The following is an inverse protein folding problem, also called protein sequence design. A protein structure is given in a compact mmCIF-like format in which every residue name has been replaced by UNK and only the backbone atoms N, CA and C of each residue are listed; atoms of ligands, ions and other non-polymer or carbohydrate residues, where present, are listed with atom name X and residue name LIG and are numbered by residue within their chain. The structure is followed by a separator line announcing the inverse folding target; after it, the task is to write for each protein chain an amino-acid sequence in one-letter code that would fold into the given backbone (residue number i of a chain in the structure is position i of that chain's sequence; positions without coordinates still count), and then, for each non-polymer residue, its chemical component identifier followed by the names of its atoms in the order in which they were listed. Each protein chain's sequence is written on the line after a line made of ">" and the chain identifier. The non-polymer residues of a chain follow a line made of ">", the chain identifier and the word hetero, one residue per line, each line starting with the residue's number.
data_IF_928903022755
#
_entry.id   IF_928903022755
#
_cell.length_a   1.000
_cell.length_b   1.000
_cell.length_c   1.000
_cell.angle_alpha   90.00
_cell.angle_beta   90.00
_cell.angle_gamma   90.00
#
_symmetry.space_group_name_H-M   'P 1'
#
loop_
_entity.id
_entity.type
_entity.pdbx_description
1 polymer ?
#
# COMPACT_ATOMS: atom_id res chain seq x y z
N UNK A 1 2.04 17.46 -30.65
CA UNK A 1 2.77 15.99 -30.13
C UNK A 1 1.58 16.37 -28.88
N UNK A 2 1.88 14.72 -28.25
CA UNK A 2 1.09 14.21 -27.66
C UNK A 2 2.43 14.42 -26.44
N UNK A 3 1.39 14.94 -24.98
CA UNK A 3 2.36 15.47 -24.15
C UNK A 3 2.26 14.18 -22.85
N UNK A 4 3.53 13.07 -22.60
CA UNK A 4 3.60 12.04 -22.21
C UNK A 4 3.63 12.86 -20.39
N UNK A 5 2.20 12.65 -19.62
CA UNK A 5 2.41 13.44 -18.79
C UNK A 5 3.64 12.35 -18.02
N UNK A 6 4.13 13.56 -16.99
CA UNK A 6 5.38 12.79 -16.29
C UNK A 6 4.82 12.38 -14.72
N UNK A 7 5.55 11.23 -15.26
CA UNK A 7 5.43 9.89 -14.78
C UNK A 7 6.71 9.40 -13.74
N UNK A 8 7.06 9.17 -13.06
CA UNK A 8 8.45 8.65 -12.21
C UNK A 8 8.78 7.36 -13.01
N UNK A 9 9.93 7.26 -13.07
CA UNK A 9 10.31 5.91 -13.51
C UNK A 9 9.87 4.81 -12.59
N UNK A 10 9.32 3.55 -14.09
CA UNK A 10 8.70 2.63 -13.41
C UNK A 10 8.62 1.50 -13.71
N UNK A 11 8.72 0.70 -12.89
CA UNK A 11 8.76 -1.01 -13.03
C UNK A 11 7.18 -1.20 -12.56
N UNK A 12 6.87 -1.96 -13.94
CA UNK A 12 5.68 -2.50 -13.85
C UNK A 12 5.23 -4.23 -13.80
N UNK A 13 4.71 -4.73 -13.36
CA UNK A 13 4.20 -6.41 -13.25
C UNK A 13 3.03 -6.77 -13.15
N UNK A 14 2.62 -7.36 -14.49
CA UNK A 14 1.39 -7.73 -14.08
C UNK A 14 0.94 -9.30 -14.87
N UNK A 15 0.57 -9.63 -13.54
CA UNK A 15 0.42 -11.46 -13.10
C UNK A 15 1.75 -12.22 -13.29
N UNK A 16 1.93 -13.31 -13.28
CA UNK A 16 3.14 -14.00 -14.15
C UNK A 16 2.93 -14.61 -15.23
N UNK A 17 2.99 -13.71 -16.59
CA UNK A 17 4.74 -13.51 -16.79
C UNK A 17 5.18 -12.32 -16.81
N UNK A 18 4.13 -11.08 -16.93
CA UNK A 18 4.61 -9.88 -17.67
C UNK A 18 5.02 -8.81 -16.95
N UNK A 19 6.25 -8.32 -17.54
CA UNK A 19 7.35 -7.39 -16.77
C UNK A 19 8.16 -6.16 -17.93
N UNK A 20 7.77 -5.08 -16.93
CA UNK A 20 8.57 -3.97 -17.80
C UNK A 20 9.66 -3.72 -16.59
N UNK A 21 10.69 -3.42 -17.17
CA UNK A 21 12.12 -2.43 -16.04
C UNK A 21 11.92 -1.15 -15.83
N UNK A 22 12.24 -0.87 -15.37
CA UNK A 22 12.42 1.00 -15.41
C UNK A 22 12.97 1.75 -16.50
N UNK A 23 13.81 1.27 -17.00
CA UNK A 23 14.55 2.01 -18.58
C UNK A 23 13.40 1.23 -19.82
N UNK A 24 12.40 0.20 -19.83
CA UNK A 24 11.39 0.30 -20.59
C UNK A 24 11.46 -0.79 -21.43
N UNK A 25 12.23 -1.94 -20.94
CA UNK A 25 12.50 -3.54 -21.48
C UNK A 25 11.39 -4.35 -20.90
N UNK A 26 10.56 -4.38 -21.74
CA UNK A 26 9.26 -5.39 -21.72
C UNK A 26 10.15 -7.01 -21.45
N UNK A 27 9.60 -7.84 -21.30
CA UNK A 27 9.75 -9.42 -21.04
C UNK A 27 8.58 -9.68 -20.01
N UNK A 28 8.89 -11.58 -20.80
CA UNK A 28 7.88 -12.53 -20.03
C UNK A 28 8.76 -13.50 -19.43
N UNK A 29 8.17 -13.86 -18.37
CA UNK A 29 8.59 -14.80 -17.18
C UNK A 29 8.13 -15.49 -16.34
N UNK A 30 8.00 -17.09 -16.26
CA UNK A 30 7.08 -17.73 -15.58
C UNK A 30 8.19 -18.02 -13.97
N UNK A 31 7.47 -17.91 -13.18
CA UNK A 31 8.45 -18.52 -11.76
C UNK A 31 7.65 -18.65 -10.35
N UNK A 32 8.03 -19.96 -10.55
CA UNK A 32 6.83 -20.40 -8.72
C UNK A 32 7.70 -20.31 -7.83
N UNK A 33 8.82 -19.20 -7.71
CA UNK A 33 9.21 -19.17 -6.38
C UNK A 33 8.93 -17.54 -5.95
N UNK A 34 10.23 -17.20 -5.05
CA UNK A 34 10.10 -15.60 -4.80
C UNK A 34 11.32 -15.02 -5.10
N UNK A 35 11.22 -13.31 -5.73
CA UNK A 35 12.16 -13.03 -6.92
C UNK A 35 12.22 -11.35 -6.00
N UNK A 36 12.81 -11.25 -5.83
CA UNK A 36 13.70 -9.54 -6.19
C UNK A 36 13.35 -8.98 -7.28
N UNK A 37 12.08 -7.98 -7.23
CA UNK A 37 11.96 -6.69 -8.24
C UNK A 37 12.89 -5.56 -8.10
N UNK A 38 12.87 -5.65 -6.69
CA UNK A 38 13.80 -4.18 -7.08
C UNK A 38 14.52 -3.88 -5.52
N UNK A 39 15.71 -3.97 -5.31
CA UNK A 39 16.44 -3.63 -4.07
C UNK A 39 17.14 -2.08 -4.55
N UNK A 40 17.89 -1.60 -3.40
CA UNK A 40 19.05 -0.87 -3.22
C UNK A 40 20.42 -1.48 -3.08
N UNK A 41 21.29 -1.22 -4.04
CA UNK A 41 22.39 -2.15 -4.29
C UNK A 41 23.14 -1.89 -3.35
N UNK A 42 23.49 -1.02 -2.16
CA UNK A 42 24.49 -1.03 -1.25
C UNK A 42 24.22 -0.99 0.08
N UNK A 43 23.21 -0.38 0.28
CA UNK A 43 22.68 0.40 1.52
C UNK A 43 21.88 0.04 2.37
N UNK A 44 20.74 -1.52 1.70
CA UNK A 44 19.64 -2.17 2.04
C UNK A 44 18.46 -0.93 2.69
N UNK A 45 18.47 0.09 1.90
CA UNK A 45 17.73 0.88 2.45
C UNK A 45 16.15 0.20 1.97
N UNK A 46 16.13 -0.57 0.93
CA UNK A 46 14.43 -0.88 0.44
C UNK A 46 15.02 -2.13 -0.21
N UNK A 47 14.16 -3.49 -0.31
CA UNK A 47 14.06 -4.58 -0.96
C UNK A 47 12.74 -4.55 -1.44
N UNK A 48 12.02 -5.13 -2.45
CA UNK A 48 10.57 -5.41 -2.91
C UNK A 48 10.72 -6.91 -3.52
N UNK A 49 10.44 -7.83 -2.91
CA UNK A 49 10.38 -8.82 -3.27
C UNK A 49 8.54 -9.58 -3.48
N UNK A 50 7.94 -9.81 -4.58
CA UNK A 50 7.15 -10.95 -4.92
C UNK A 50 7.47 -12.27 -5.12
N UNK A 51 6.59 -12.85 -4.00
CA UNK A 51 6.47 -14.56 -4.21
C UNK A 51 5.08 -15.22 -4.94
N UNK A 52 5.50 -15.71 -6.45
CA UNK A 52 4.73 -16.30 -7.01
C UNK A 52 4.51 -18.13 -6.65
N UNK A 53 3.19 -18.67 -7.01
CA UNK A 53 2.90 -19.49 -6.46
C UNK A 53 1.72 -19.93 -7.88
N UNK A 54 2.30 -20.87 -7.90
CA UNK A 54 1.25 -21.95 -8.98
C UNK A 54 -0.31 -21.57 -8.73
N UNK A 55 -1.26 -21.63 -9.63
CA UNK A 55 -2.04 -20.72 -9.78
C UNK A 55 -2.98 -22.17 -11.14
N UNK A 56 -4.35 -22.25 -11.08
CA UNK A 56 -4.88 -22.49 -11.40
C UNK A 56 -4.47 -24.45 -11.88
N UNK A 57 -5.45 -24.75 -13.45
CA UNK A 57 -5.26 -26.34 -13.61
C UNK A 57 -4.37 -26.29 -14.34
N UNK A 58 -3.91 -25.07 -15.16
CA UNK A 58 -2.99 -25.10 -16.36
C UNK A 58 -1.19 -25.39 -15.87
N UNK A 59 -1.27 -24.60 -14.52
CA UNK A 59 0.06 -24.28 -14.06
C UNK A 59 0.75 -23.01 -13.80
N UNK A 60 0.30 -22.30 -14.92
CA UNK A 60 0.28 -21.10 -14.47
C UNK A 60 0.95 -20.48 -13.09
N UNK A 61 1.28 -19.24 -13.07
CA UNK A 61 1.80 -18.81 -11.31
C UNK A 61 0.78 -17.49 -11.32
N UNK A 62 0.69 -16.91 -10.27
CA UNK A 62 -0.18 -16.10 -9.95
C UNK A 62 0.83 -14.87 -8.79
N UNK A 63 0.72 -14.31 -8.57
CA UNK A 63 1.40 -13.27 -6.84
C UNK A 63 0.20 -13.15 -5.87
N UNK A 64 0.83 -13.52 -4.69
CA UNK A 64 0.45 -14.00 -3.93
C UNK A 64 0.70 -13.12 -2.46
N UNK A 65 1.94 -12.70 -2.55
CA UNK A 65 2.37 -11.81 -1.89
C UNK A 65 3.47 -11.05 -2.29
N UNK A 66 3.44 -9.63 -1.36
CA UNK A 66 4.41 -8.46 -1.73
C UNK A 66 4.89 -8.12 -0.58
N UNK A 67 6.75 -8.39 -0.57
CA UNK A 67 7.14 -7.66 0.53
C UNK A 67 7.75 -7.09 0.61
N UNK A 68 7.82 -5.76 1.12
CA UNK A 68 8.65 -4.69 0.98
C UNK A 68 9.27 -4.04 2.45
N UNK A 69 10.63 -4.40 1.94
CA UNK A 69 11.67 -3.91 3.44
C UNK A 69 11.94 -2.79 3.38
N UNK A 70 11.90 -2.22 4.35
CA UNK A 70 12.32 -0.51 4.27
C UNK A 70 13.45 -0.14 5.58
N UNK A 71 14.01 0.06 5.61
CA UNK A 71 15.50 0.26 6.50
C UNK A 71 15.42 -0.61 7.57
N UNK A 72 14.98 -2.07 7.73
CA UNK A 72 14.36 -2.84 8.63
C UNK A 72 12.81 -3.23 8.82
N UNK A 73 12.26 -2.45 8.73
CA UNK A 73 10.95 -2.53 8.88
C UNK A 73 10.38 -3.28 7.55
N UNK A 74 9.36 -4.38 7.82
CA UNK A 74 8.86 -5.39 6.53
C UNK A 74 7.42 -5.27 6.68
N UNK A 75 6.81 -4.79 5.96
CA UNK A 75 5.40 -4.55 5.18
C UNK A 75 5.11 -5.67 4.37
N UNK A 76 4.37 -6.24 4.72
CA UNK A 76 3.93 -7.72 4.05
C UNK A 76 2.46 -7.00 3.62
N UNK A 77 2.24 -7.39 2.20
CA UNK A 77 0.91 -7.10 1.42
C UNK A 77 0.49 -8.65 1.23
N UNK A 78 -0.96 -9.13 1.45
CA UNK A 78 -1.12 -10.16 1.22
C UNK A 78 -2.43 -9.98 -0.25
N UNK A 79 -3.25 -11.08 -0.83
CA UNK A 79 -4.24 -11.39 -1.54
C UNK A 79 -5.54 -11.36 -0.53
N UNK A 80 -5.34 -12.09 0.19
CA UNK A 80 -6.27 -12.58 0.79
C UNK A 80 -6.30 -12.53 2.54
N UNK A 81 -5.66 -11.75 3.00
CA UNK A 81 -5.26 -11.40 4.53
C UNK A 81 -4.96 -9.79 4.93
N UNK A 82 -5.23 -9.41 6.05
CA UNK A 82 -4.57 -7.85 6.15
C UNK A 82 -3.60 -7.74 5.86
N UNK A 83 -2.93 -6.65 5.82
CA UNK A 83 -1.29 -6.19 5.19
C UNK A 83 -1.02 -5.93 6.85
N UNK A 84 0.27 -6.39 6.99
CA UNK A 84 1.07 -5.79 8.07
C UNK A 84 2.51 -5.54 8.16
N UNK A 85 2.48 -4.61 9.08
CA UNK A 85 4.13 -3.82 9.51
C UNK A 85 4.33 -4.70 10.80
N UNK A 86 5.90 -5.18 10.67
CA UNK A 86 6.49 -5.82 11.44
C UNK A 86 5.65 -7.12 11.97
N UNK A 87 4.53 -7.85 11.59
CA UNK A 87 3.76 -8.83 12.10
C UNK A 87 2.53 -8.42 12.95
N UNK A 88 2.71 -6.45 12.85
CA UNK A 88 1.10 -5.78 12.96
C UNK A 88 0.36 -6.05 12.13
N UNK A 89 -0.97 -6.07 12.39
CA UNK A 89 -1.86 -5.71 11.66
C UNK A 89 -2.15 -4.63 11.31
N UNK A 90 -2.56 -3.77 10.23
CA UNK A 90 -2.66 -2.46 9.86
C UNK A 90 -4.07 -2.23 9.44
N UNK A 91 -4.23 -1.36 10.28
CA UNK A 91 -5.95 -0.86 9.95
C UNK A 91 -6.25 -0.76 8.65
N UNK A 92 -7.46 -1.13 8.44
CA UNK A 92 -7.65 -0.33 6.90
C UNK A 92 -7.77 1.22 6.36
N UNK A 93 -7.74 1.82 7.45
CA UNK A 93 -7.74 2.86 7.25
C UNK A 93 -6.37 3.22 6.85
N UNK A 94 -5.34 2.36 6.90
CA UNK A 94 -3.99 2.55 6.44
C UNK A 94 -3.24 2.82 7.67
N UNK A 95 -1.70 3.48 7.54
CA UNK A 95 -0.64 3.72 8.35
C UNK A 95 0.38 4.96 7.88
N UNK A 96 0.41 5.86 8.52
CA UNK A 96 0.89 6.87 8.71
C UNK A 96 2.47 7.26 9.43
N UNK A 97 3.75 7.52 9.19
CA UNK A 97 4.58 7.86 10.01
C UNK A 97 5.34 8.54 9.64
N UNK A 98 6.62 8.87 9.89
CA UNK A 98 7.42 9.71 9.82
C UNK A 98 8.66 9.54 8.37
N UNK A 99 8.45 8.49 7.91
CA UNK A 99 9.16 8.24 6.89
C UNK A 99 8.25 6.85 5.23
N UNK A 100 7.16 6.43 6.38
CA UNK A 100 6.12 5.60 5.52
C UNK A 100 4.89 5.90 5.72
N UNK A 101 4.17 5.92 4.47
CA UNK A 101 2.88 6.03 4.26
C UNK A 101 2.26 4.82 3.53
N UNK A 102 1.11 4.16 3.72
CA UNK A 102 0.20 3.10 3.43
C UNK A 102 -1.35 3.19 3.16
N UNK A 103 -1.80 3.32 2.56
CA UNK A 103 -3.15 4.08 2.40
C UNK A 103 -3.64 3.02 1.08
N UNK A 104 -5.12 3.51 0.91
CA UNK A 104 -5.71 2.95 -0.46
C UNK A 104 -5.33 3.99 -1.27
N UNK A 105 -5.24 4.16 -2.75
CA UNK A 105 -5.39 4.96 -3.62
C UNK A 105 -5.88 4.55 -4.88
N UNK A 106 -7.19 4.54 -4.84
CA UNK A 106 -8.48 3.71 -5.75
C UNK A 106 -8.57 2.24 -5.76
N UNK A 107 -7.88 2.06 -6.62
CA UNK A 107 -8.24 0.15 -6.28
C UNK A 107 -6.80 -0.47 -5.87
N UNK A 108 -5.54 0.47 -5.90
CA UNK A 108 -4.19 -0.03 -5.11
C UNK A 108 -3.91 0.49 -3.57
N UNK A 109 -3.64 -1.00 -3.34
CA UNK A 109 -2.58 -0.13 -1.74
C UNK A 109 -1.33 0.58 -2.13
N UNK A 110 -1.26 1.52 -1.71
CA UNK A 110 0.14 1.66 -2.16
C UNK A 110 0.78 2.17 -0.40
N UNK A 111 2.24 1.62 -0.59
CA UNK A 111 3.35 2.34 0.21
C UNK A 111 3.91 3.43 -0.51
N UNK A 112 4.04 4.38 0.18
CA UNK A 112 4.74 6.03 -0.17
C UNK A 112 5.75 5.90 0.61
N UNK A 113 6.95 6.45 0.39
CA UNK A 113 8.19 6.77 1.14
C UNK A 113 8.45 7.92 0.66
N UNK A 114 9.20 8.46 1.61
CA UNK A 114 9.78 9.51 2.20
C UNK A 114 11.33 10.15 0.90
N UNK A 115 11.95 9.26 0.64
CA UNK A 115 13.02 9.00 0.13
C UNK A 115 12.76 8.66 -1.83
N UNK A 116 11.45 8.14 -1.79
CA UNK A 116 10.85 8.13 -3.06
C UNK A 116 10.94 7.50 -3.62
N UNK A 117 10.67 6.19 -2.69
CA UNK A 117 10.17 4.51 -3.42
C UNK A 117 8.42 4.87 -3.51
N UNK A 118 7.93 4.28 -4.31
CA UNK A 118 6.55 3.86 -3.95
C UNK A 118 6.35 2.89 -4.70
N UNK A 119 5.67 1.69 -3.89
CA UNK A 119 5.10 0.41 -4.19
C UNK A 119 3.68 0.61 -4.40
N UNK A 120 2.77 0.07 -5.66
CA UNK A 120 1.55 0.24 -5.61
C UNK A 120 1.20 -1.29 -6.29
N UNK A 121 0.20 -1.96 -5.89
CA UNK A 121 -0.18 -3.46 -5.21
C UNK A 121 -2.01 -3.21 -5.97
N UNK A 122 -2.26 -3.79 -6.68
CA UNK A 122 -3.75 -3.48 -7.18
C UNK A 122 -4.61 -4.95 -6.01
N UNK A 123 -3.89 -5.63 -4.95
CA UNK A 123 -4.58 -7.13 -4.51
C UNK A 123 -4.79 -7.99 -5.21
N UNK A 124 -4.34 -7.85 -6.68
CA UNK A 124 -4.48 -9.28 -7.39
C UNK A 124 -3.06 -9.70 -8.01
N UNK A 125 -2.77 -9.04 -9.73
CA UNK A 125 -1.90 -9.31 -10.10
C UNK A 125 -1.15 -8.17 -10.57
N UNK A 126 -1.34 -6.84 -10.70
CA UNK A 126 -0.92 -5.46 -10.86
C UNK A 126 0.11 -4.69 -9.91
N UNK A 127 1.81 -5.07 -10.17
CA UNK A 127 2.52 -4.22 -8.85
C UNK A 127 2.84 -3.00 -9.79
N UNK A 128 3.46 -1.90 -9.13
CA UNK A 128 4.12 -0.94 -10.16
C UNK A 128 5.20 -0.71 -8.71
N UNK A 129 6.03 -0.54 -9.00
CA UNK A 129 7.54 0.10 -8.24
C UNK A 129 7.46 1.06 -9.27
N UNK A 130 7.55 2.38 -8.15
CA UNK A 130 7.81 3.89 -9.09
C UNK A 130 9.46 4.20 -8.10
N UNK A 131 10.17 4.93 -8.64
CA UNK A 131 11.32 5.39 -7.91
C UNK A 131 11.70 6.70 -8.51
N UNK A 132 11.77 8.04 -7.40
CA UNK A 132 12.78 9.10 -7.82
C UNK A 132 13.85 8.68 -8.79
N UNK A 133 14.04 10.20 -9.83
CA UNK A 133 15.18 10.26 -10.31
C UNK A 133 16.62 9.83 -9.53
N UNK A 134 16.72 10.41 -8.81
CA UNK A 134 17.75 9.84 -6.87
C UNK A 134 18.66 8.49 -7.09
N UNK A 135 17.24 7.76 -7.49
CA UNK A 135 17.74 6.52 -7.44
C UNK A 135 18.49 5.62 -8.74
N UNK A 136 18.40 6.39 -9.80
CA UNK A 136 19.47 6.22 -10.91
C UNK A 136 20.72 5.56 -10.67
N UNK A 137 21.32 4.35 -11.35
CA UNK A 137 22.06 3.63 -10.83
C UNK A 137 22.52 3.03 -9.98
N UNK A 138 21.02 3.03 -8.52
CA UNK A 138 21.24 2.24 -7.13
C UNK A 138 20.52 1.26 -7.00
N UNK A 139 19.99 0.88 -8.06
CA UNK A 139 18.83 -0.41 -8.01
C UNK A 139 19.36 -1.97 -8.79
N UNK A 140 18.58 -2.68 -8.02
CA UNK A 140 18.62 -3.76 -8.98
C UNK A 140 17.68 -5.09 -8.83
N UNK A 141 17.96 -5.69 -9.80
CA UNK A 141 16.48 -6.79 -9.07
C UNK A 141 15.86 -7.26 -10.82
N UNK A 142 14.44 -7.40 -11.09
CA UNK A 142 13.97 -7.82 -12.02
C UNK A 142 13.47 -6.25 -12.84
N UNK A 143 13.68 -5.47 -12.17
CA UNK A 143 13.47 -4.49 -12.64
C UNK A 143 14.41 -3.27 -13.64
N UNK A 144 15.33 -3.94 -13.74
CA UNK A 144 16.78 -3.61 -14.05
C UNK A 144 17.45 -2.69 -13.23
N UNK A 145 18.53 -2.29 -13.70
CA UNK A 145 19.45 -1.52 -13.11
C UNK A 145 18.81 0.18 -12.67
N UNK A 146 17.93 0.53 -13.48
CA UNK A 146 17.60 1.83 -14.07
C UNK A 146 18.82 3.14 -14.31
N UNK A 147 19.87 3.01 -15.56
CA UNK A 147 20.57 4.00 -15.89
C UNK A 147 19.79 4.44 -16.96
N UNK A 148 18.82 4.12 -17.55
CA UNK A 148 18.64 4.60 -18.88
C UNK A 148 18.52 3.70 -20.23
N UNK A 149 19.20 2.47 -20.25
CA UNK A 149 19.73 1.96 -21.55
C UNK A 149 19.19 0.59 -21.10
N UNK A 150 17.60 0.55 -22.08
CA UNK A 150 16.82 -0.75 -22.16
C UNK A 150 17.79 -2.52 -22.54
N UNK A 151 19.23 -2.03 -23.36
CA UNK A 151 19.66 -3.43 -23.36
C UNK A 151 21.19 -4.06 -22.36
N UNK A 152 20.73 -3.48 -21.04
CA UNK A 152 21.81 -3.91 -20.09
C UNK A 152 20.79 -4.59 -19.22
N UNK A 153 19.75 -4.25 -19.25
CA UNK A 153 18.78 -4.41 -18.32
C UNK A 153 18.53 -5.66 -17.00
N UNK A 154 19.10 -6.75 -18.52
CA UNK A 154 19.26 -8.36 -18.18
C UNK A 154 20.73 -8.51 -16.95
N UNK A 155 21.13 -7.62 -16.45
CA UNK A 155 22.11 -8.17 -15.17
C UNK A 155 22.04 -8.93 -14.26
N UNK A 156 22.25 -10.00 -14.58
CA UNK A 156 22.41 -11.11 -13.25
C UNK A 156 22.65 -10.08 -12.03
N UNK A 157 22.26 -11.33 -11.23
CA UNK A 157 22.79 -10.85 -9.68
C UNK A 157 24.20 -10.81 -9.40
N UNK A 158 25.18 -11.39 -10.10
CA UNK A 158 25.88 -12.11 -10.56
C UNK A 158 26.88 -11.22 -11.57
N UNK A 159 26.49 -10.13 -11.69
CA UNK A 159 26.47 -8.82 -12.68
C UNK A 159 26.89 -9.37 -14.59
N UNK A 160 27.01 -10.57 -15.07
CA UNK A 160 26.71 -11.41 -16.05
C UNK A 160 25.13 -10.40 -16.52
N UNK A 161 25.79 -10.49 -18.04
CA UNK A 161 24.37 -9.52 -18.71
C UNK A 161 23.73 -11.59 -19.62
N UNK A 162 22.86 -11.77 -19.10
CA UNK A 162 22.06 -12.83 -19.49
C UNK A 162 21.26 -11.95 -21.18
N UNK A 163 20.93 -13.15 -21.83
CA UNK A 163 20.33 -13.32 -23.14
C UNK A 163 18.66 -13.68 -22.81
N UNK A 164 18.67 -14.87 -21.93
CA UNK A 164 17.31 -15.33 -22.11
C UNK A 164 16.91 -14.55 -20.38
N UNK A 165 14.88 -14.14 -20.72
CA UNK A 165 14.38 -13.62 -19.30
C UNK A 165 14.62 -14.80 -18.07
N UNK A 166 14.30 -16.06 -18.54
CA UNK A 166 14.11 -17.16 -17.63
C UNK A 166 15.46 -17.24 -16.95
N UNK A 167 17.05 -17.03 -17.68
CA UNK A 167 18.85 -17.08 -16.82
C UNK A 167 18.51 -15.69 -16.23
N UNK A 168 18.48 -14.67 -16.96
CA UNK A 168 17.67 -13.39 -16.29
C UNK A 168 17.69 -13.96 -14.87
N UNK A 169 16.07 -13.86 -14.49
CA UNK A 169 14.96 -13.89 -13.55
C UNK A 169 15.65 -15.31 -12.59
N UNK A 170 16.10 -15.79 -13.39
CA UNK A 170 16.61 -17.67 -12.10
C UNK A 170 17.11 -16.67 -11.57
N UNK A 171 18.33 -15.94 -11.66
CA UNK A 171 19.35 -15.23 -10.62
C UNK A 171 18.68 -14.40 -9.53
N UNK A 172 17.76 -13.90 -9.99
CA UNK A 172 17.30 -13.13 -8.40
C UNK A 172 16.30 -13.74 -7.99
N UNK A 173 16.24 -15.16 -7.34
CA UNK A 173 15.60 -15.73 -6.55
C UNK A 173 15.82 -15.35 -5.01
N UNK A 174 14.95 -15.24 -4.29
CA UNK A 174 15.76 -15.05 -2.68
C UNK A 174 16.04 -16.28 -2.46
N UNK A 175 15.70 -17.90 -2.58
CA UNK A 175 16.36 -18.89 -2.34
C UNK A 175 16.02 -19.47 -3.13
N UNK A 176 16.98 -21.21 -3.50
CA UNK A 176 16.74 -22.08 -4.08
C UNK A 176 15.14 -22.73 -4.33
N UNK A 177 14.63 -22.67 -4.89
CA UNK A 177 13.67 -23.18 -5.46
C UNK A 177 13.31 -24.35 -6.84
N UNK A 178 13.05 -25.25 -6.88
CA UNK A 178 12.92 -26.43 -7.97
C UNK A 178 12.29 -25.92 -8.85
N UNK A 179 13.35 -26.27 -10.50
CA UNK A 179 13.07 -25.77 -11.49
C UNK A 179 11.89 -26.27 -12.21
N UNK A 180 10.83 -25.82 -12.19
CA UNK A 180 9.78 -26.16 -12.99
C UNK A 180 10.31 -26.60 -14.26
N UNK A 181 10.56 -27.67 -14.58
CA UNK A 181 11.35 -27.86 -16.12
C UNK A 181 10.10 -27.64 -17.10
N UNK A 182 8.48 -27.51 -17.10
CA UNK A 182 7.59 -27.34 -17.59
C UNK A 182 7.31 -25.96 -18.03
N UNK A 183 7.68 -25.00 -17.19
CA UNK A 183 7.53 -23.44 -16.98
C UNK A 183 8.71 -22.83 -18.23
N UNK A 184 9.99 -23.21 -18.29
CA UNK A 184 10.82 -23.30 -19.31
C UNK A 184 10.63 -23.01 -20.58
N UNK A 185 9.42 -23.98 -21.19
CA UNK A 185 9.33 -24.10 -22.36
C UNK A 185 8.72 -21.87 -23.12
N UNK A 186 10.02 -21.90 -23.65
CA UNK A 186 10.13 -20.20 -24.43
C UNK A 186 8.59 -20.44 -25.44
N UNK A 187 7.84 -21.63 -25.84
CA UNK A 187 6.93 -21.91 -26.18
C UNK A 187 5.26 -22.00 -26.10
N UNK A 188 5.51 -21.82 -24.33
CA UNK A 188 4.21 -22.12 -24.24
C UNK A 188 3.17 -20.85 -24.71
N UNK A 189 2.04 -21.53 -25.19
CA UNK A 189 1.22 -20.42 -25.64
C UNK A 189 -0.40 -21.36 -25.22
N UNK A 190 -0.81 -20.12 -24.13
CA UNK A 190 -2.25 -20.86 -23.96
C UNK A 190 -3.57 -20.95 -24.70
N UNK A 191 -3.50 -20.04 -25.45
CA UNK A 191 -4.93 -20.14 -26.08
C UNK A 191 -4.60 -21.65 -27.25
N UNK A 192 -3.12 -21.72 -27.61
CA UNK A 192 -2.99 -23.75 -28.36
C UNK A 192 -3.15 -24.72 -27.81
N UNK A 193 -2.61 -24.60 -26.24
CA UNK A 193 -3.01 -25.50 -25.05
C UNK A 193 -4.70 -25.34 -24.73
N UNK A 194 -5.20 -24.46 -24.72
CA UNK A 194 -7.19 -24.32 -24.82
C UNK A 194 -7.66 -23.10 -25.89
N UNK A 195 -7.76 -24.15 -27.01
CA UNK A 195 -8.46 -23.64 -28.37
C UNK A 195 -9.81 -23.74 -27.73
N UNK A 196 -10.39 -23.71 -27.19
CA UNK A 196 -11.86 -24.06 -26.63
C UNK A 196 -12.08 -22.09 -26.23
N UNK A 197 -11.15 -21.96 -25.52
CA UNK A 197 -11.07 -20.07 -25.00
C UNK A 197 -10.72 -19.13 -25.74
N UNK A 198 -10.07 -19.84 -27.05
CA UNK A 198 -9.52 -18.61 -27.88
C UNK A 198 -10.37 -17.89 -28.47
N UNK A 199 -11.62 -18.16 -28.98
CA UNK A 199 -12.83 -17.02 -29.18
C UNK A 199 -13.08 -16.30 -28.15
N UNK A 200 -13.30 -16.61 -27.06
CA UNK A 200 -13.81 -15.64 -26.17
C UNK A 200 -12.97 -15.03 -25.69
N UNK A 201 -11.73 -15.32 -25.56
CA UNK A 201 -10.37 -14.88 -25.14
C UNK A 201 -10.44 -13.40 -26.43
N UNK A 202 -10.20 -14.13 -27.97
CA UNK A 202 -10.54 -12.41 -29.04
C UNK A 202 -11.45 -11.93 -28.79
N UNK A 203 -12.88 -12.31 -28.43
CA UNK A 203 -13.30 -11.10 -28.53
C UNK A 203 -13.28 -10.23 -27.34
N UNK A 204 -13.07 -10.36 -26.46
CA UNK A 204 -13.19 -9.77 -25.05
C UNK A 204 -11.65 -9.01 -24.71
N UNK A 205 -10.50 -9.67 -25.32
CA UNK A 205 -9.78 -8.25 -26.07
C UNK A 205 -9.15 -7.60 -27.03
N UNK A 206 -10.21 -8.21 -27.73
CA UNK A 206 -10.59 -6.97 -28.95
C UNK A 206 -11.08 -5.72 -28.76
N UNK A 207 -11.23 -5.72 -27.24
CA UNK A 207 -11.43 -3.68 -27.11
C UNK A 207 -10.37 -3.16 -26.87
N UNK A 208 -8.99 -3.69 -26.99
CA UNK A 208 -7.28 -3.17 -26.51
C UNK A 208 -7.28 -2.80 -28.29
N UNK A 209 -7.81 -3.38 -29.37
CA UNK A 209 -7.31 -3.09 -30.50
C UNK A 209 -8.45 -2.84 -31.60
N UNK A 210 -9.90 -2.73 -31.05
CA UNK A 210 -11.22 -2.11 -31.86
C UNK A 210 -11.67 -1.55 -31.18
N UNK A 211 -12.88 -1.38 -31.69
CA UNK A 211 -13.81 0.06 -31.08
C UNK A 211 -13.68 1.08 -31.04
N UNK A 212 -14.53 2.26 -30.26
CA UNK A 212 -14.25 3.21 -30.06
C UNK A 212 -13.43 4.05 -28.97
N UNK A 213 -13.60 2.73 -27.63
CA UNK A 213 -13.34 2.99 -26.05
C UNK A 213 -11.43 3.57 -26.40
N UNK A 214 -10.86 3.03 -26.99
CA UNK A 214 -9.05 3.32 -26.78
C UNK A 214 -8.96 4.18 -28.38
N UNK A 215 -9.46 4.41 -29.00
CA UNK A 215 -9.26 4.77 -30.41
C UNK A 215 -8.38 6.24 -30.37
N UNK A 216 -8.74 7.01 -29.51
CA UNK A 216 -7.61 8.29 -29.20
C UNK A 216 -6.37 8.25 -28.56
N UNK A 217 -6.37 7.17 -27.97
CA UNK A 217 -5.17 6.44 -27.41
C UNK A 217 -4.27 6.05 -28.34
N UNK A 218 -4.57 4.81 -28.85
CA UNK A 218 -4.31 3.90 -29.97
C UNK A 218 -3.59 4.56 -31.41
N UNK A 219 -4.29 5.93 -31.46
CA UNK A 219 -3.85 6.74 -32.65
C UNK A 219 -2.44 7.31 -32.05
N UNK A 220 -2.26 7.96 -30.91
CA UNK A 220 -1.02 8.18 -30.31
C UNK A 220 -0.03 7.25 -29.92
N UNK A 221 -0.20 5.81 -29.85
CA UNK A 221 0.57 4.82 -29.71
C UNK A 221 1.23 3.96 -31.07
N UNK A 222 2.98 3.40 -30.74
CA UNK A 222 3.43 2.60 -31.63
C UNK A 222 2.55 1.62 -31.83
N UNK A 223 1.99 1.00 -33.08
CA UNK A 223 1.13 -0.19 -33.20
C UNK A 223 1.90 -1.53 -32.40
N UNK A 224 3.27 -1.68 -32.21
CA UNK A 224 3.97 -2.45 -31.63
C UNK A 224 3.37 -2.67 -29.85
N UNK A 225 3.30 -1.69 -29.37
CA UNK A 225 3.09 -1.21 -28.26
C UNK A 225 1.48 -2.35 -27.84
N UNK A 226 0.75 -1.52 -28.80
CA UNK A 226 -0.82 -2.02 -28.99
C UNK A 226 -0.92 -3.27 -29.16
N UNK A 227 -0.23 -3.74 -30.15
CA UNK A 227 0.19 -5.52 -30.56
C UNK A 227 0.47 -6.20 -29.62
N UNK A 228 1.40 -5.72 -28.46
CA UNK A 228 2.01 -6.46 -27.47
C UNK A 228 0.81 -6.68 -26.00
N UNK A 229 0.00 -5.46 -25.58
CA UNK A 229 -0.76 -5.51 -25.05
C UNK A 229 -2.12 -6.50 -25.31
N UNK A 230 -2.86 -6.67 -26.28
CA UNK A 230 -3.42 -7.46 -27.36
C UNK A 230 -2.88 -9.12 -26.93
N UNK A 231 -1.86 -9.09 -27.18
CA UNK A 231 -1.04 -10.53 -27.21
C UNK A 231 -1.32 -10.65 -25.68
N UNK A 232 -0.52 -10.13 -24.97
CA UNK A 232 -0.73 -10.45 -22.87
C UNK A 232 -2.07 -10.13 -22.29
N UNK A 233 -3.10 -10.19 -23.02
CA UNK A 233 -4.63 -9.71 -23.08
C UNK A 233 -5.27 -11.76 -23.13
N UNK A 234 -4.39 -11.78 -24.24
CA UNK A 234 -5.16 -13.16 -24.86
C UNK A 234 -4.36 -14.01 -24.51
N UNK A 235 -2.59 -14.33 -24.18
CA UNK A 235 -2.47 -14.94 -23.28
C UNK A 235 -3.02 -15.36 -21.39
N UNK A 236 -3.27 -14.47 -21.04
CA UNK A 236 -4.29 -14.10 -19.65
C UNK A 236 -5.07 -15.02 -19.70
N UNK A 237 -5.89 -14.26 -20.40
CA UNK A 237 -7.34 -14.44 -20.48
C UNK A 237 -7.32 -16.12 -21.36
N UNK A 238 -6.66 -16.93 -21.84
CA UNK A 238 -6.74 -18.41 -22.25
C UNK A 238 -5.81 -19.02 -21.07
N UNK A 239 -4.95 -18.56 -20.45
CA UNK A 239 -4.14 -19.12 -19.45
C UNK A 239 -4.89 -19.22 -17.96
N UNK A 240 -5.99 -18.48 -18.01
CA UNK A 240 -7.08 -18.13 -16.77
C UNK A 240 -7.76 -19.27 -16.03
N UNK A 241 -7.72 -20.08 -15.78
CA UNK A 241 -8.24 -21.43 -14.99
C UNK A 241 -9.67 -21.43 -13.66
N UNK A 242 -8.40 -20.69 -12.94
CA UNK A 242 -9.45 -19.92 -11.68
C UNK A 242 -8.94 -18.64 -11.41
N UNK A 243 -9.72 -18.09 -10.22
CA UNK A 243 -9.91 -16.23 -10.23
C UNK A 243 -11.55 -15.85 -10.87
N UNK A 244 -11.85 -16.34 -11.60
CA UNK A 244 -12.87 -16.38 -12.92
C UNK A 244 -12.32 -15.51 -13.92
N UNK A 245 -12.88 -16.46 -14.96
CA UNK A 245 -12.57 -15.86 -16.40
C UNK A 245 -12.37 -14.04 -16.55
N UNK A 246 -13.19 -13.23 -15.61
CA UNK A 246 -12.85 -11.78 -15.33
C UNK A 246 -11.90 -11.36 -14.84
N UNK A 247 -11.39 -11.74 -14.10
CA UNK A 247 -10.46 -11.32 -12.70
C UNK A 247 -8.75 -10.97 -14.08
N UNK A 248 -8.39 -12.14 -15.07
CA UNK A 248 -7.52 -12.21 -16.01
C UNK A 248 -7.52 -11.03 -16.64
N UNK A 249 -8.79 -11.52 -17.52
CA UNK A 249 -8.82 -10.37 -18.76
C UNK A 249 -9.31 -8.64 -18.40
N UNK A 250 -9.28 -8.44 -16.81
CA UNK A 250 -9.77 -7.50 -16.63
C UNK A 250 -8.65 -6.95 -16.09
N UNK A 251 -7.78 -7.39 -15.36
CA UNK A 251 -6.38 -7.03 -15.34
C UNK A 251 -5.87 -6.25 -17.09
N UNK A 252 -5.71 -7.35 -17.96
CA UNK A 252 -5.01 -7.17 -19.12
C UNK A 252 -5.72 -5.83 -19.67
N UNK A 253 -6.83 -5.86 -19.74
CA UNK A 253 -7.19 -4.89 -20.01
C UNK A 253 -7.15 -2.98 -19.26
N UNK A 254 -7.21 -3.27 -18.23
CA UNK A 254 -6.82 -2.47 -17.36
C UNK A 254 -5.23 -2.27 -17.53
N UNK A 255 -4.42 -2.85 -17.83
CA UNK A 255 -2.59 -2.47 -18.28
C UNK A 255 -3.10 -1.82 -19.42
N UNK A 256 -3.80 -1.60 -20.16
CA UNK A 256 -3.73 -0.88 -21.38
C UNK A 256 -4.17 -0.06 -20.92
N UNK A 257 -5.25 0.11 -19.97
CA UNK A 257 -6.06 1.21 -20.13
C UNK A 257 -4.72 2.43 -19.36
N UNK A 258 -3.90 1.52 -18.22
CA UNK A 258 -3.23 2.37 -17.34
C UNK A 258 -2.02 3.35 -18.66
N UNK A 259 -1.75 2.48 -19.71
CA UNK A 259 -1.19 3.31 -20.64
C UNK A 259 -1.59 4.00 -21.28
N UNK A 260 -3.01 4.25 -21.79
CA UNK A 260 -3.51 5.42 -22.12
C UNK A 260 -3.47 6.56 -21.44
N UNK A 261 -3.85 6.04 -20.09
CA UNK A 261 -3.76 7.48 -18.98
C UNK A 261 -2.67 8.40 -18.82
N UNK A 262 -1.69 7.22 -18.80
CA UNK A 262 -0.22 7.90 -19.17
C UNK A 262 0.16 8.88 -19.92
N UNK A 263 -0.21 8.33 -20.75
CA UNK A 263 -0.19 9.14 -22.29
C UNK A 263 -1.13 10.36 -22.94
N UNK A 264 -2.53 10.72 -21.49
CA UNK A 264 -3.25 11.60 -21.66
C UNK A 264 -4.56 11.21 -21.88
N UNK A 265 -4.79 10.49 -22.04
CA UNK A 265 -6.11 9.36 -22.65
C UNK A 265 -6.84 8.57 -21.67
N UNK A 266 -6.85 8.88 -20.37
CA UNK A 266 -7.91 8.17 -19.82
C UNK A 266 -9.27 8.17 -20.38
N UNK A 267 -9.78 6.75 -20.45
CA UNK A 267 -11.12 6.55 -20.85
C UNK A 267 -11.66 4.92 -19.71
N UNK A 268 -13.52 5.35 -19.77
CA UNK A 268 -13.89 4.81 -19.17
C UNK A 268 -14.04 3.37 -19.57
N UNK A 269 -13.55 2.46 -19.49
CA UNK A 269 -14.07 1.47 -20.46
C UNK A 269 -14.57 0.07 -19.79
N UNK A 270 -14.61 0.41 -18.44
CA UNK A 270 -15.76 -0.73 -17.57
C UNK A 270 -17.42 -0.25 -17.78
N UNK A 271 -18.03 -1.39 -17.82
CA UNK A 271 -19.29 -1.13 -17.91
C UNK A 271 -20.24 -2.30 -17.13
N UNK A 272 -21.36 -2.56 -17.18
CA UNK A 272 -21.73 -3.49 -16.49
C UNK A 272 -21.67 -5.10 -16.44
N UNK A 273 -21.25 -4.83 -17.89
CA UNK A 273 -21.40 -6.61 -18.79
C UNK A 273 -19.84 -6.73 -18.85
N UNK A 274 -19.05 -5.21 -18.40
CA UNK A 274 -17.44 -6.23 -18.65
C UNK A 274 -16.60 -4.83 -17.47
N UNK A 275 -16.19 -6.47 -16.86
CA UNK A 275 -15.28 -5.78 -15.48
C UNK A 275 -15.92 -4.76 -14.46
N UNK A 276 -17.11 -4.72 -14.14
CA UNK A 276 -18.21 -3.28 -13.54
C UNK A 276 -17.20 -3.50 -12.01
N UNK A 277 -16.74 -2.17 -11.70
CA UNK A 277 -16.12 -1.49 -10.51
C UNK A 277 -17.66 -1.54 -9.82
N UNK A 278 -17.95 -1.33 -8.41
CA UNK A 278 -19.10 -1.03 -7.51
C UNK A 278 -17.85 0.30 -6.59
N UNK A 279 -18.69 1.14 -6.27
CA UNK A 279 -17.72 2.10 -5.71
C UNK A 279 -19.22 2.27 -4.11
N UNK A 280 -18.61 1.57 -2.82
CA UNK A 280 -19.66 1.86 -1.64
C UNK A 280 -19.36 3.27 -1.04
N UNK A 281 -20.03 3.27 0.32
CA UNK A 281 -19.97 4.31 0.53
C UNK A 281 -19.77 5.81 0.19
N UNK A 282 -21.04 6.28 -1.25
CA UNK A 282 -20.87 7.09 -2.06
C UNK A 282 -19.93 7.52 -2.15
N UNK A 283 -18.94 7.04 -2.37
CA UNK A 283 -17.86 7.17 -3.80
C UNK A 283 -18.14 7.01 -4.72
N UNK A 284 -17.41 7.53 -5.97
CA UNK A 284 -17.12 7.98 -6.95
C UNK A 284 -16.56 7.22 -8.06
N UNK A 285 -16.54 6.40 -9.33
CA UNK A 285 -15.95 5.69 -9.89
C UNK A 285 -15.22 6.36 -10.73
N UNK A 286 -13.87 6.95 -10.88
CA UNK A 286 -13.14 7.23 -11.77
C UNK A 286 -12.14 6.40 -12.36
N UNK A 287 -12.12 6.57 -14.00
CA UNK A 287 -11.24 6.19 -14.83
C UNK A 287 -9.58 6.74 -14.49
N UNK A 288 -9.85 8.05 -14.09
CA UNK A 288 -8.07 8.25 -13.38
C UNK A 288 -8.23 9.86 -12.61
N UNK A 289 -8.41 8.69 -11.63
CA UNK A 289 -8.56 9.60 -10.45
C UNK A 289 -7.28 10.15 -9.29
N UNK A 290 -6.89 11.08 -8.31
CA UNK A 290 -5.74 11.50 -7.51
C UNK A 290 -5.25 10.62 -7.56
N UNK A 291 -3.72 10.01 -7.59
CA UNK A 291 -3.16 8.78 -7.22
C UNK A 291 -2.72 9.29 -5.62
N UNK A 292 -2.74 10.52 -5.12
CA UNK A 292 -2.34 10.54 -3.38
C UNK A 292 -4.06 10.91 -3.00
N UNK A 293 -5.15 10.41 -2.77
CA UNK A 293 -6.28 10.60 -2.67
C UNK A 293 -5.84 11.06 -1.04
N UNK A 294 -6.95 12.24 -0.62
CA UNK A 294 -6.94 13.28 0.59
C UNK A 294 -7.55 12.27 1.65
N UNK A 295 -6.99 12.08 2.66
CA UNK A 295 -7.50 10.96 3.89
C UNK A 295 -7.75 12.12 5.00
N UNK A 296 -8.15 11.54 6.15
CA UNK A 296 -8.62 11.72 7.73
C UNK A 296 -6.93 12.06 8.25
N UNK A 297 -6.68 10.63 8.26
CA UNK A 297 -5.31 10.47 8.36
C UNK A 297 -3.76 11.08 8.03
N UNK A 298 -4.15 12.15 6.71
CA UNK A 298 -3.41 12.95 6.16
C UNK A 298 -2.94 14.04 7.18
N UNK A 299 -1.86 13.79 7.60
CA UNK A 299 -1.03 14.86 8.38
C UNK A 299 -0.22 15.88 8.31
N UNK A 300 0.80 17.08 8.50
CA UNK A 300 1.44 18.02 8.11
C UNK A 300 2.59 16.96 7.22
N UNK A 301 2.66 15.62 7.31
CA UNK A 301 3.55 14.88 6.80
C UNK A 301 3.06 14.61 5.33
N UNK A 302 2.10 15.00 5.17
CA UNK A 302 1.49 14.04 3.67
C UNK A 302 2.00 15.21 2.60
N UNK A 303 1.75 16.28 3.09
CA UNK A 303 2.69 17.31 1.95
C UNK A 303 3.96 16.75 1.47
N UNK A 304 4.86 16.09 2.38
CA UNK A 304 6.30 15.51 2.16
C UNK A 304 6.15 14.39 1.14
N UNK A 305 4.73 13.74 1.01
CA UNK A 305 3.93 12.74 0.10
C UNK A 305 3.30 13.53 -1.51
N UNK A 306 3.07 14.40 -1.47
CA UNK A 306 2.40 15.43 -2.22
C UNK A 306 2.78 15.30 -3.62
N UNK A 307 4.20 14.93 -4.15
CA UNK A 307 4.89 14.45 -5.71
C UNK A 307 4.36 13.29 -5.79
N UNK A 308 3.19 12.95 -6.45
CA UNK A 308 2.36 11.54 -6.53
C UNK A 308 3.75 10.95 -7.96
N UNK A 309 3.68 9.94 -7.69
CA UNK A 309 4.75 9.18 -8.25
C UNK A 309 3.98 8.97 -9.76
N UNK A 310 2.84 8.71 -9.91
CA UNK A 310 1.98 8.43 -10.72
C UNK A 310 0.70 9.64 -11.01
N UNK A 311 0.68 9.56 -12.41
CA UNK A 311 -0.40 10.61 -12.79
C UNK A 311 -1.23 10.52 -12.34
N UNK A 312 -2.06 9.53 -12.75
CA UNK A 312 -3.55 9.32 -11.74
C UNK A 312 -3.77 8.04 -11.58
N UNK A 313 -4.61 7.04 -10.99
CA UNK A 313 -5.25 6.07 -10.58
C UNK A 313 -6.62 5.79 -10.98
N UNK A 314 -6.58 4.49 -11.52
CA UNK A 314 -8.37 4.43 -11.25
C UNK A 314 -9.33 3.68 -10.59
N UNK A 315 -10.08 3.55 -9.78
CA UNK A 315 -11.10 3.26 -8.75
C UNK A 315 -12.20 4.31 -8.51
N UNK A 316 -12.32 3.97 -6.91
CA UNK A 316 -13.27 5.00 -6.04
C UNK A 316 -12.93 5.76 -5.76
N UNK A 317 -13.69 6.70 -5.74
CA UNK A 317 -12.90 8.11 -4.62
C UNK A 317 -14.00 9.21 -4.15
N UNK A 318 -13.49 9.46 -3.21
CA UNK A 318 -14.66 10.26 -2.34
C UNK A 318 -14.97 11.50 -3.55
N UNK A 319 -16.24 12.14 -3.47
CA UNK A 319 -16.28 13.65 -3.98
C UNK A 319 -15.39 14.75 -3.47
N UNK A 320 -15.76 15.86 -4.14
CA UNK A 320 -14.30 16.65 -4.26
C UNK A 320 -15.16 17.79 -2.83
N UNK A 321 -14.45 18.06 -1.49
CA UNK A 321 -14.54 18.36 -0.64
C UNK A 321 -14.70 17.24 0.46
N UNK A 322 -14.43 15.92 0.47
CA UNK A 322 -14.29 15.31 1.60
C UNK A 322 -13.26 14.50 1.60
N UNK A 323 -13.04 13.63 2.54
CA UNK A 323 -12.20 13.02 3.11
C UNK A 323 -12.23 11.59 3.00
N UNK A 324 -11.65 10.56 2.38
CA UNK A 324 -11.56 9.18 2.88
C UNK A 324 -11.52 8.72 4.88
N UNK A 325 -11.75 8.02 4.86
CA UNK A 325 -11.83 7.50 6.65
C UNK A 325 -12.35 6.11 6.70
N UNK A 326 -11.49 4.82 6.72
CA UNK A 326 -12.17 3.71 7.06
C UNK A 326 -13.45 3.31 5.12
N UNK A 327 -12.61 3.31 4.52
CA UNK A 327 -13.54 3.08 3.10
C UNK A 327 -14.99 4.25 2.95
N UNK A 328 -14.96 5.04 4.15
CA UNK A 328 -16.24 5.97 3.64
C UNK A 328 -15.82 7.48 3.65
N UNK A 329 -16.58 8.41 2.62
CA UNK A 329 -16.17 9.91 2.41
C UNK A 329 -17.02 10.72 3.65
N UNK A 330 -16.20 10.99 4.30
CA UNK A 330 -16.01 11.54 5.35
C UNK A 330 -15.89 13.24 5.13
N UNK A 331 -16.59 14.52 5.97
CA UNK A 331 -16.32 16.01 5.90
C UNK A 331 -15.04 16.09 6.84
N UNK A 332 -14.04 17.15 6.93
CA UNK A 332 -13.37 17.32 7.84
C UNK A 332 -13.30 17.68 9.31
N UNK A 333 -14.58 17.65 9.68
CA UNK A 333 -14.97 17.93 11.06
C UNK A 333 -15.46 16.96 11.43
N UNK A 334 -15.90 15.67 10.82
CA UNK A 334 -15.81 14.16 11.06
C UNK A 334 -14.99 13.22 10.89
N UNK A 335 -13.36 14.14 10.94
CA UNK A 335 -12.64 13.24 10.93
C UNK A 335 -11.87 12.89 12.64
N UNK A 336 -11.95 11.52 12.82
CA UNK A 336 -11.11 11.42 14.15
C UNK A 336 -10.25 11.40 14.27
N UNK A 337 -9.68 11.82 15.92
CA UNK A 337 -8.24 12.20 15.90
C UNK A 337 -7.83 10.48 16.45
N UNK A 338 -6.17 10.33 16.21
CA UNK A 338 -5.41 9.20 16.74
C UNK A 338 -4.42 10.17 17.96
N UNK A 339 -4.50 8.79 18.90
CA UNK A 339 -3.63 9.74 19.87
C UNK A 339 -3.46 8.43 20.53
N UNK A 340 -2.11 8.28 20.72
CA UNK A 340 -0.91 6.83 21.31
C UNK A 340 -1.90 5.73 21.39
N UNK A 341 -2.21 5.61 19.65
CA UNK A 341 -2.50 4.03 19.38
C UNK A 341 -4.23 4.13 19.18
N UNK A 342 -4.91 5.07 20.07
CA UNK A 342 -6.37 5.06 20.05
C UNK A 342 -7.09 5.96 19.34
N UNK A 343 -8.33 5.75 18.71
CA UNK A 343 -8.87 6.39 17.92
C UNK A 343 -10.19 7.31 18.75
N UNK A 344 -10.53 8.28 18.98
CA UNK A 344 -11.24 9.20 19.48
C UNK A 344 -11.98 9.94 18.37
N UNK A 345 -13.43 10.11 18.73
CA UNK A 345 -14.68 10.71 17.75
C UNK A 345 -14.32 11.94 17.84
N UNK A 346 -14.83 12.71 16.91
CA UNK A 346 -14.93 14.43 16.64
C UNK A 346 -15.78 14.95 17.97
N UNK A 347 -15.03 15.61 18.41
CA UNK A 347 -15.66 16.48 19.93
C UNK A 347 -15.19 15.53 21.56
N UNK A 348 -14.54 14.56 20.93
CA UNK A 348 -14.18 13.87 22.24
C UNK A 348 -13.46 14.68 23.25
N UNK A 349 -13.08 14.81 24.47
CA UNK A 349 -11.98 15.42 25.44
C UNK A 349 -11.53 14.11 25.83
N UNK A 350 -9.65 14.72 25.58
CA UNK A 350 -8.95 13.37 26.23
C UNK A 350 -8.31 14.43 27.28
N UNK A 351 -8.05 13.68 28.25
CA UNK A 351 -7.58 14.24 29.65
C UNK A 351 -5.46 13.83 28.96
N UNK A 352 -5.17 14.92 29.06
CA UNK A 352 -3.60 14.42 29.10
C UNK A 352 -3.13 14.57 30.34
N UNK A 353 -1.69 13.90 30.84
CA UNK A 353 -1.19 14.40 32.11
C UNK A 353 -0.55 15.89 32.12
N UNK A 354 -0.65 16.52 33.07
CA UNK A 354 -0.61 18.12 33.47
C UNK A 354 -1.41 18.76 33.09
N UNK A 355 -3.12 18.09 33.76
CA UNK A 355 -4.36 18.93 33.74
C UNK A 355 -4.45 19.96 32.03
N UNK A 356 -4.56 19.16 30.79
CA UNK A 356 -4.41 19.64 29.82
C UNK A 356 -5.91 19.05 29.12
N UNK A 357 -6.68 20.00 28.99
CA UNK A 357 -8.23 19.34 28.31
C UNK A 357 -7.88 19.27 27.10
N UNK A 358 -7.61 18.28 26.27
CA UNK A 358 -7.59 18.17 24.38
C UNK A 358 -8.97 17.82 24.03
N UNK A 359 -9.62 18.83 23.15
CA UNK A 359 -10.57 18.23 22.14
C UNK A 359 -10.09 17.64 21.00
N UNK A 360 -10.96 16.65 20.73
CA UNK A 360 -10.80 16.35 19.28
C UNK A 360 -11.56 16.88 18.23
N UNK A 361 -10.85 17.82 17.61
CA UNK A 361 -11.52 18.90 16.79
C UNK A 361 -10.62 18.82 15.27
N UNK A 362 -11.77 18.38 14.00
CA UNK A 362 -10.98 18.24 12.72
C UNK A 362 -9.62 17.16 12.45
N UNK A 363 -9.86 16.05 13.13
CA UNK A 363 -8.40 15.35 12.70
C UNK A 363 -7.65 15.49 13.89
N UNK A 364 -7.41 16.47 14.42
CA UNK A 364 -6.64 17.11 15.09
C UNK A 364 -6.91 17.42 16.72
N UNK A 365 -5.73 17.37 17.76
CA UNK A 365 -6.72 18.00 19.26
C UNK A 365 -6.06 19.72 19.63
N UNK A 366 -6.98 19.82 19.57
CA UNK A 366 -7.31 21.53 19.83
C UNK A 366 -7.06 20.86 21.80
N UNK A 367 -5.87 21.39 22.45
CA UNK A 367 -5.91 21.49 23.20
C UNK A 367 -5.86 22.54 24.36
N UNK A 368 -6.14 22.70 25.05
CA UNK A 368 -6.47 24.43 25.85
C UNK A 368 -5.71 23.86 27.30
N UNK A 369 -4.66 24.53 27.24
CA UNK A 369 -3.69 24.64 28.59
C UNK A 369 -4.67 25.55 29.93
N UNK A 370 -5.55 24.13 30.53
CA UNK A 370 -6.30 24.51 31.60
C UNK A 370 -4.72 24.94 32.55
N UNK A 371 -4.74 25.39 33.40
CA UNK A 371 -3.92 25.91 34.65
C UNK A 371 -4.10 24.98 35.66
N UNK A 372 -3.01 23.29 35.72
CA UNK A 372 -3.30 23.25 36.81
C UNK A 372 -3.55 23.88 38.11
N UNK A 373 -4.67 23.62 38.38
CA UNK A 373 -4.44 24.67 40.11
C UNK A 373 -2.86 24.19 40.79
N UNK A 374 -2.67 25.21 40.86
CA UNK A 374 -0.78 24.99 41.94
C UNK A 374 -1.81 24.69 42.89
N UNK A 375 -1.29 23.72 43.67
CA UNK A 375 -2.14 23.21 44.82
C UNK A 375 -1.48 24.39 45.84
N UNK A 376 -2.17 24.72 46.75
CA UNK A 376 -2.01 26.24 47.76
C UNK A 376 -0.54 25.61 48.62
N UNK A 377 -0.31 26.50 49.26
CA UNK A 377 0.94 26.31 49.92
C UNK A 377 0.93 25.14 51.08
N UNK A 378 -0.59 24.62 51.53
CA UNK A 378 -0.95 24.01 52.28
C UNK A 378 -1.50 22.55 51.86
N UNK A 379 -1.61 22.68 50.59
CA UNK A 379 -1.97 21.52 49.56
C UNK A 379 -0.68 20.17 49.43
N UNK A 380 -1.09 19.57 48.80
CA UNK A 380 0.17 18.27 48.63
C UNK A 380 -0.76 18.01 47.10
N UNK A 381 0.22 18.14 46.44
CA UNK A 381 -0.17 17.59 44.95
C UNK A 381 0.44 15.78 45.03
N UNK A 382 -0.90 15.07 44.76
CA UNK A 382 -1.11 13.77 44.06
C UNK A 382 -0.94 13.47 42.46
N UNK A 383 -0.50 12.25 42.14
CA UNK A 383 -0.49 11.38 40.83
C UNK A 383 -1.32 11.45 40.48
N UNK A 384 -2.61 11.68 39.31
CA UNK A 384 -2.23 12.85 38.31
C UNK A 384 -3.13 14.24 38.86
N UNK A 385 -2.48 15.25 39.30
CA UNK A 385 -3.09 16.69 39.59
C UNK A 385 -3.87 17.05 40.13
N UNK A 386 -4.23 16.08 41.24
CA UNK A 386 -5.46 16.75 42.24
C UNK A 386 -3.98 17.13 43.67
N UNK A 387 -5.34 17.70 44.16
CA UNK A 387 -4.77 18.88 45.38
C UNK A 387 -5.36 18.16 46.38
N UNK A 388 -4.43 17.52 47.86
CA UNK A 388 -4.79 16.73 49.09
C UNK A 388 -4.90 17.75 50.04
N UNK A 389 -5.01 18.33 51.41
CA UNK A 389 -4.53 18.77 52.30
C UNK A 389 -3.09 18.11 52.67
N UNK A 390 -2.29 18.84 53.23
CA UNK A 390 -1.20 18.44 53.21
C UNK A 390 -0.90 17.76 55.00
N UNK A 391 -1.88 17.52 55.34
CA UNK A 391 -2.53 16.90 56.80
C UNK A 391 -3.06 15.19 56.53
N UNK A 392 -3.53 15.34 55.32
CA UNK A 392 -3.62 13.76 54.22
C UNK A 392 -2.31 13.38 53.99
N UNK A 393 -1.47 13.50 54.05
CA UNK A 393 -0.37 12.78 53.65
C UNK A 393 0.70 12.05 55.00
N UNK A 394 0.33 10.97 54.30
CA UNK A 394 0.80 10.05 55.72
C UNK A 394 -0.24 10.07 56.89
N UNK A 395 -1.34 9.99 56.57
CA UNK A 395 -2.54 9.89 58.04
C UNK A 395 -2.85 8.13 57.42
N UNK A 396 -2.96 7.54 57.00
CA UNK A 396 -3.03 6.03 56.66
C UNK A 396 -4.48 6.05 55.99
N UNK A 397 -4.93 6.61 55.64
CA UNK A 397 -6.12 6.90 54.04
C UNK A 397 -5.54 6.86 52.92
N UNK A 398 -6.11 6.51 51.52
CA UNK A 398 -6.00 6.80 50.44
C UNK A 398 -6.51 8.07 49.99
N UNK A 399 -6.01 8.90 50.26
CA UNK A 399 -6.95 10.13 49.59
C UNK A 399 -6.50 10.46 47.92
N UNK A 400 -5.22 9.93 47.53
CA UNK A 400 -4.94 10.47 46.01
C UNK A 400 -5.91 9.26 45.76
N UNK A 401 -6.17 9.37 44.17
CA UNK A 401 -6.40 8.11 43.48
C UNK A 401 -5.76 7.34 43.02
N UNK A 402 -4.11 7.09 43.04
CA UNK A 402 -3.35 6.49 42.73
C UNK A 402 -2.79 5.86 44.02
N UNK A 403 -3.10 6.67 45.07
CA UNK A 403 -2.22 6.16 46.61
C UNK A 403 -1.14 7.07 47.00
N UNK A 404 -0.86 7.81 45.85
CA UNK A 404 0.74 8.34 46.05
C UNK A 404 0.79 9.30 47.52
N UNK A 405 0.27 9.21 48.05
CA UNK A 405 -0.08 10.41 49.23
C UNK A 405 0.42 9.14 50.88
N UNK A 406 0.61 7.92 50.51
CA UNK A 406 1.33 6.92 51.47
C UNK A 406 2.09 5.91 51.10
N UNK A 407 2.72 6.38 49.86
CA UNK A 407 3.99 5.66 49.28
C UNK A 407 5.26 6.13 50.01
N UNK A 408 5.82 7.23 50.43
CA UNK A 408 6.98 7.37 50.76
C UNK A 408 6.52 8.20 52.22
N UNK A 409 6.39 7.74 52.96
CA UNK A 409 6.12 7.98 54.47
C UNK A 409 6.75 7.99 55.58
N UNK A 410 7.67 8.61 56.40
CA UNK A 410 8.42 8.88 57.40
C UNK A 410 8.04 7.73 58.17
N UNK A 411 8.96 6.32 58.41
CA UNK A 411 8.86 5.14 59.30
C UNK A 411 8.94 6.19 60.75
N UNK A 412 7.86 6.38 61.05
CA UNK A 412 7.50 6.80 62.36
C UNK A 412 6.38 6.53 63.24
N UNK A 413 5.84 5.47 63.28
CA UNK A 413 5.08 4.78 64.17
C UNK A 413 3.74 5.62 64.26
N UNK A 414 2.73 5.34 64.01
CA UNK A 414 1.51 4.79 64.47
C UNK A 414 1.14 3.32 63.65
N UNK A 415 0.57 2.58 64.96
CA UNK A 415 0.39 1.19 65.46
C UNK A 415 -1.13 1.07 64.45
N UNK A 416 -1.27 -0.12 63.90
CA UNK A 416 -2.62 -0.61 62.85
C UNK A 416 -3.00 -1.05 64.01
N UNK A 417 -4.46 -0.76 64.12
CA UNK A 417 -5.32 -0.78 64.94
C UNK A 417 -5.87 -1.26 64.14
N UNK A 418 -6.11 -2.78 63.66
CA UNK A 418 -6.70 -3.73 62.70
C UNK A 418 -8.12 -3.62 63.37
N UNK A 419 -9.60 -2.84 63.59
CA UNK A 419 -10.59 -3.35 64.20
C UNK A 419 -11.63 -4.42 62.79
N UNK A 420 -11.01 -5.92 63.09
CA UNK A 420 -12.07 -6.73 62.37
C UNK A 420 -13.37 -6.87 63.31
N UNK A 421 -14.69 -6.61 62.28
CA UNK A 421 -15.61 -6.77 63.03
C UNK A 421 -15.98 -8.39 62.85
N UNK A 422 -15.67 -8.67 63.75
CA UNK A 422 -16.48 -10.07 64.39
C UNK A 422 -18.33 -10.08 64.21
N UNK A 423 -19.16 -10.81 63.14
CA UNK A 423 -20.49 -10.26 62.96
C UNK A 423 -21.62 -10.73 63.69
N UNK A 424 -22.49 -10.51 63.44
CA UNK A 424 -23.51 -10.92 63.58
C UNK A 424 -24.76 -10.99 62.23
#
# INVERSE_FOLDING_TARGET
>A
MVKILMVAPTCFVSGDPHYQTFDGKFYSFQGDCAYVLAQSCEDNTFSVVTRNVKCGLTGVTCTKEITVTLKGNVISLFKDKPTTLNEVEIPEEGYSSSNIMIKRSGIFLSILTKFGLTVQWDLGTRIYVFLKNSWKRKVEGLCGNFDGIMNNDFLSKQKSLEQKPSSFAHSWRVYECPVSDKLDSENYEPCEKNPYRKPWATDMCSIIKHGPVFAKCRASLPNIVIETYYQDCLFDACGCDLGGDCECVCTAISNFHTKCAIYGFPVRWRRQDLCPIQCEYKMVYLECGPANPPTCYDDKSAELFADSPSYCVEGCFCPPGLLLDGGRCVTRDECPCHVDGKIFSPGSIILKKNCMNCTCTKGNLLCVNTTCKKCNKDEFECAPGTCIMKNRVCDGYIDCEEGTDEEDCPTTVTTYTTFMPTGL
#
